data_IF_415934184564
#
_entry.id   IF_415934184564
#
_cell.length_a   1.000
_cell.length_b   1.000
_cell.length_c   1.000
_cell.angle_alpha   90.00
_cell.angle_beta   90.00
_cell.angle_gamma   90.00
#
_symmetry.space_group_name_H-M   'P 1'
#
loop_
_entity.id
_entity.type
_entity.pdbx_description
1 polymer ?
#
# COMPACT_ATOMS: atom_id res chain seq x y z
N UNK A 1 31.27 34.78 -95.02
CA UNK A 1 31.24 33.50 -94.45
C UNK A 1 31.49 32.81 -93.03
N UNK A 2 31.09 34.14 -92.20
CA UNK A 2 30.74 34.00 -90.91
C UNK A 2 29.54 34.48 -90.52
N UNK A 3 28.77 35.21 -91.37
CA UNK A 3 27.40 35.45 -90.95
C UNK A 3 26.17 34.35 -90.49
N UNK A 4 26.53 33.13 -91.30
CA UNK A 4 25.66 31.98 -92.03
C UNK A 4 25.78 31.33 -90.37
N UNK A 5 27.20 30.69 -90.14
CA UNK A 5 27.09 29.89 -88.66
C UNK A 5 26.49 30.04 -87.62
N UNK A 6 26.26 31.78 -87.18
CA UNK A 6 25.92 32.54 -86.09
C UNK A 6 23.98 31.75 -86.00
N UNK A 7 23.72 32.01 -87.19
CA UNK A 7 22.31 31.83 -87.13
C UNK A 7 21.77 30.55 -86.87
N UNK A 8 22.75 29.22 -87.47
CA UNK A 8 22.28 28.22 -87.49
C UNK A 8 22.61 27.60 -85.72
N UNK A 9 23.72 27.80 -85.03
CA UNK A 9 23.53 27.78 -83.55
C UNK A 9 22.18 27.86 -82.80
N UNK A 10 22.09 29.76 -83.20
CA UNK A 10 21.07 30.23 -82.34
C UNK A 10 19.56 29.43 -83.17
N UNK A 11 19.50 28.48 -83.95
CA UNK A 11 18.43 27.83 -84.44
C UNK A 11 18.12 26.77 -83.56
N UNK A 12 19.56 25.82 -82.92
CA UNK A 12 19.40 24.83 -82.48
C UNK A 12 19.49 25.23 -81.26
N UNK A 13 19.69 26.18 -80.54
CA UNK A 13 19.47 26.30 -79.37
C UNK A 13 17.92 26.38 -78.99
N UNK A 14 17.32 27.45 -79.67
CA UNK A 14 16.01 27.22 -79.81
C UNK A 14 14.88 26.31 -79.58
N UNK A 15 15.63 25.19 -80.20
CA UNK A 15 14.76 24.04 -80.17
C UNK A 15 14.69 22.94 -79.27
N UNK A 16 16.11 23.17 -78.79
CA UNK A 16 16.78 22.31 -77.11
C UNK A 16 15.55 22.61 -76.28
N UNK A 17 14.71 24.02 -76.14
CA UNK A 17 14.50 24.53 -75.16
C UNK A 17 12.62 24.45 -74.91
N UNK A 18 12.10 23.73 -76.16
CA UNK A 18 10.71 23.57 -76.75
C UNK A 18 10.43 22.24 -75.88
N UNK A 19 11.19 21.27 -75.60
CA UNK A 19 10.72 19.57 -75.30
C UNK A 19 10.98 19.72 -73.55
N UNK A 20 10.83 20.67 -72.82
CA UNK A 20 11.22 20.63 -71.37
C UNK A 20 9.46 20.56 -70.98
N UNK A 21 8.72 20.58 -71.37
CA UNK A 21 7.08 20.55 -70.83
C UNK A 21 6.90 18.95 -70.59
N UNK A 22 7.33 18.29 -70.07
CA UNK A 22 6.47 17.08 -69.89
C UNK A 22 5.43 17.47 -68.95
N UNK A 23 4.36 17.05 -69.14
CA UNK A 23 3.22 17.42 -68.36
C UNK A 23 3.35 16.02 -67.22
N UNK A 24 3.73 15.98 -66.23
CA UNK A 24 3.50 15.41 -64.97
C UNK A 24 2.12 15.48 -64.50
N UNK A 25 1.28 14.07 -64.89
CA UNK A 25 0.16 14.22 -64.34
C UNK A 25 0.36 14.44 -62.85
N UNK A 26 -0.74 14.87 -62.38
CA UNK A 26 -0.63 15.02 -60.63
C UNK A 26 -0.56 13.59 -60.04
N UNK A 27 0.07 13.34 -59.51
CA UNK A 27 0.25 12.20 -58.35
C UNK A 27 -1.14 12.52 -57.99
N UNK A 28 -2.26 11.18 -58.12
CA UNK A 28 -3.44 11.52 -57.18
C UNK A 28 -2.65 11.39 -56.31
N UNK A 29 -2.61 12.13 -54.70
CA UNK A 29 -2.29 12.24 -53.55
C UNK A 29 -3.01 10.41 -52.87
N UNK A 30 -2.50 9.62 -53.06
CA UNK A 30 -3.14 8.28 -52.19
C UNK A 30 -3.91 8.95 -50.73
N UNK A 31 -5.09 9.14 -50.38
CA UNK A 31 -5.43 9.56 -49.59
C UNK A 31 -4.82 8.42 -48.37
N UNK A 32 -4.02 9.30 -47.50
CA UNK A 32 -3.36 7.81 -46.54
C UNK A 32 -4.79 7.09 -45.83
N UNK A 33 -4.77 6.01 -45.78
CA UNK A 33 -5.69 4.79 -45.03
C UNK A 33 -5.81 5.43 -43.81
N UNK A 34 -7.11 5.44 -42.97
CA UNK A 34 -7.27 6.14 -41.57
C UNK A 34 -6.15 4.81 -40.86
N UNK A 35 -5.47 5.21 -39.88
CA UNK A 35 -4.97 4.18 -39.01
C UNK A 35 -5.72 4.11 -38.24
N UNK A 36 -5.93 2.38 -38.27
CA UNK A 36 -6.62 2.07 -37.04
C UNK A 36 -6.13 1.48 -36.03
N UNK A 37 -6.27 2.26 -34.89
CA UNK A 37 -6.30 2.13 -33.55
C UNK A 37 -5.89 0.38 -32.89
N UNK A 38 -5.07 -0.08 -32.75
CA UNK A 38 -4.97 -1.43 -31.75
C UNK A 38 -6.22 -1.47 -30.54
N UNK A 39 -7.09 -2.21 -30.36
CA UNK A 39 -7.71 -2.37 -28.85
C UNK A 39 -7.88 -3.60 -28.59
N UNK A 40 -8.30 -3.54 -27.59
CA UNK A 40 -8.60 -4.57 -26.63
C UNK A 40 -9.91 -4.46 -26.06
N UNK A 41 -10.54 -5.73 -26.33
CA UNK A 41 -12.55 -5.53 -25.87
C UNK A 41 -12.90 -6.30 -24.42
N UNK A 42 -13.76 -6.47 -24.03
CA UNK A 42 -14.24 -7.07 -23.33
C UNK A 42 -15.51 -6.61 -22.79
N UNK A 43 -16.67 -7.62 -22.41
CA UNK A 43 -18.04 -7.69 -22.27
C UNK A 43 -17.97 -7.50 -20.65
N UNK A 44 -19.46 -6.53 -20.71
CA UNK A 44 -19.39 -6.28 -19.19
C UNK A 44 -19.64 -7.95 -18.01
N UNK A 45 -19.55 -7.94 -17.09
CA UNK A 45 -20.26 -8.66 -15.89
C UNK A 45 -20.76 -8.55 -15.35
N UNK A 46 -22.03 -9.32 -14.60
CA UNK A 46 -22.69 -9.43 -13.65
C UNK A 46 -21.72 -9.98 -12.57
N UNK A 47 -21.79 -9.09 -11.04
CA UNK A 47 -21.26 -9.97 -10.02
C UNK A 47 -21.82 -9.07 -8.70
N UNK A 48 -21.19 -9.94 -7.66
CA UNK A 48 -21.74 -8.95 -6.24
C UNK A 48 -20.61 -8.18 -6.14
N UNK A 49 -20.53 -6.40 -6.11
CA UNK A 49 -19.61 -5.80 -5.86
C UNK A 49 -19.31 -4.87 -4.69
N UNK A 50 -18.78 -4.90 -3.74
CA UNK A 50 -17.92 -4.59 -2.49
C UNK A 50 -17.38 -3.38 -2.78
N UNK A 51 -18.23 -2.32 -1.52
CA UNK A 51 -17.01 -1.06 -1.09
C UNK A 51 -16.49 -1.21 0.08
N UNK A 52 -15.51 -0.44 0.17
CA UNK A 52 -14.55 -0.53 1.08
C UNK A 52 -14.15 0.80 1.36
N UNK A 53 -13.86 0.96 2.69
CA UNK A 53 -13.16 1.57 3.53
C UNK A 53 -11.83 1.35 3.42
N UNK A 54 -11.39 2.14 3.25
CA UNK A 54 -9.64 2.00 3.27
C UNK A 54 -8.91 2.63 4.41
N UNK A 55 -8.21 2.78 5.53
CA UNK A 55 -8.11 3.03 6.34
C UNK A 55 -6.63 2.67 7.07
N UNK A 56 -5.60 3.92 7.23
CA UNK A 56 -4.30 3.52 7.17
C UNK A 56 -4.28 2.74 8.98
N UNK A 57 -3.49 2.14 9.27
CA UNK A 57 -3.81 1.30 10.82
C UNK A 57 -2.11 1.11 11.18
N UNK A 58 -1.68 0.83 12.21
CA UNK A 58 -0.38 0.35 13.09
C UNK A 58 -0.44 -0.36 13.79
N UNK A 59 0.46 -1.44 13.65
CA UNK A 59 0.72 -2.84 14.52
C UNK A 59 1.29 -1.71 16.24
N UNK A 60 0.90 -2.68 17.17
CA UNK A 60 0.95 -2.37 18.37
C UNK A 60 1.08 -3.47 19.29
N UNK A 61 1.71 -3.65 20.59
CA UNK A 61 1.83 -4.37 21.68
C UNK A 61 0.80 -3.96 22.54
N UNK A 62 -0.27 -4.29 23.23
CA UNK A 62 -1.22 -3.69 23.95
C UNK A 62 -0.51 -3.87 25.35
N UNK A 63 0.23 -5.41 25.67
CA UNK A 63 0.79 -5.70 26.79
C UNK A 63 2.57 -5.74 26.58
N UNK A 64 2.98 -4.40 27.28
CA UNK A 64 4.14 -4.08 27.37
C UNK A 64 4.60 -4.07 28.80
N UNK A 65 5.78 -4.92 29.12
CA UNK A 65 5.82 -4.81 30.29
C UNK A 65 7.37 -4.17 30.72
N UNK A 66 7.88 -3.82 32.02
CA UNK A 66 9.22 -2.84 32.13
C UNK A 66 9.36 -3.43 33.02
N UNK A 67 11.11 -3.97 33.18
CA UNK A 67 12.03 -4.51 33.87
C UNK A 67 12.19 -3.57 34.59
N UNK A 68 12.56 -3.41 35.84
CA UNK A 68 12.72 -2.67 36.59
C UNK A 68 13.95 -2.38 37.49
N UNK A 69 14.94 -1.86 37.85
CA UNK A 69 15.70 -2.09 39.25
C UNK A 69 15.19 -2.08 40.17
N UNK A 70 15.19 -2.82 41.35
CA UNK A 70 14.61 -3.07 43.04
C UNK A 70 15.39 -2.55 43.43
N UNK A 71 16.99 -2.35 43.09
CA UNK A 71 17.94 -1.45 44.41
C UNK A 71 18.85 -0.43 43.39
N UNK A 72 19.48 0.22 44.20
CA UNK A 72 20.65 0.79 43.46
C UNK A 72 22.27 0.45 43.86
N UNK A 73 23.09 0.30 42.17
CA UNK A 73 23.82 -0.39 42.41
C UNK A 73 24.99 -0.33 40.56
N UNK A 74 25.47 -1.25 40.61
CA UNK A 74 26.28 -1.22 39.27
C UNK A 74 25.73 -2.52 38.96
N UNK A 75 25.27 -2.73 37.64
CA UNK A 75 25.38 -3.83 36.91
C UNK A 75 26.28 -4.27 36.59
N UNK A 76 26.18 -5.87 36.63
CA UNK A 76 27.36 -6.74 36.78
C UNK A 76 27.24 -7.57 35.13
N UNK A 77 25.95 -7.97 35.12
CA UNK A 77 26.22 -8.61 33.76
C UNK A 77 24.49 -8.44 33.62
N UNK A 78 24.24 -8.25 32.30
CA UNK A 78 23.34 -8.53 31.32
C UNK A 78 23.37 -9.29 30.20
N UNK A 79 22.75 -10.57 30.17
CA UNK A 79 22.88 -11.31 28.81
C UNK A 79 22.22 -11.35 27.93
N UNK A 80 21.04 -10.54 27.99
CA UNK A 80 19.72 -10.37 26.74
C UNK A 80 20.35 -9.04 26.04
N UNK A 81 19.78 -8.85 24.90
CA UNK A 81 19.59 -7.96 23.95
C UNK A 81 18.12 -7.66 23.28
N UNK A 82 18.00 -6.52 22.53
CA UNK A 82 16.62 -5.85 21.77
C UNK A 82 16.76 -7.18 20.83
N UNK A 83 15.22 -7.16 20.50
CA UNK A 83 15.09 -8.94 19.88
C UNK A 83 15.49 -10.33 20.59
N UNK A 84 15.54 -10.50 21.57
CA UNK A 84 15.75 -11.69 22.22
C UNK A 84 14.51 -12.13 23.17
N UNK A 85 14.18 -13.21 22.87
CA UNK A 85 12.93 -13.82 23.40
C UNK A 85 13.31 -14.12 24.89
N UNK A 86 12.43 -13.57 25.86
CA UNK A 86 12.81 -14.12 27.51
C UNK A 86 11.41 -14.61 28.16
N UNK A 87 11.70 -15.94 29.20
CA UNK A 87 10.86 -16.38 29.68
C UNK A 87 10.30 -15.70 30.79
N UNK A 88 9.13 -15.68 31.68
CA UNK A 88 8.92 -15.48 32.75
C UNK A 88 9.91 -16.04 34.04
N UNK A 89 10.06 -15.10 34.77
CA UNK A 89 10.92 -15.94 36.13
C UNK A 89 12.39 -15.73 35.59
N UNK A 90 12.95 -16.05 34.41
CA UNK A 90 14.20 -15.59 33.65
C UNK A 90 14.76 -14.40 34.84
N UNK A 91 16.60 -14.73 35.03
CA UNK A 91 17.21 -13.48 35.28
C UNK A 91 17.37 -12.46 34.33
N UNK A 92 17.19 -10.93 34.52
CA UNK A 92 17.04 -10.59 33.48
C UNK A 92 18.17 -9.64 33.45
N UNK A 93 19.12 -9.33 34.47
CA UNK A 93 20.55 -8.79 34.92
C UNK A 93 20.75 -8.85 36.36
N UNK A 94 21.83 -9.20 36.75
CA UNK A 94 22.94 -8.98 37.87
C UNK A 94 23.01 -7.22 38.65
N UNK A 95 22.74 -7.03 39.62
CA UNK A 95 23.16 -5.65 40.21
C UNK A 95 23.70 -6.30 41.72
N UNK A 96 24.94 -5.35 41.73
CA UNK A 96 25.74 -5.31 43.15
C UNK A 96 25.44 -3.88 43.81
N UNK A 97 25.49 -3.64 44.82
CA UNK A 97 25.37 -2.48 45.68
C UNK A 97 26.67 -1.88 46.09
N UNK A 98 27.02 -0.49 46.12
CA UNK A 98 28.34 -0.03 47.22
C UNK A 98 28.99 -0.54 47.74
N UNK A 99 28.03 -0.88 48.81
CA UNK A 99 28.25 -1.89 49.77
C UNK A 99 28.97 -3.15 49.81
N UNK A 100 28.23 -4.09 49.07
CA UNK A 100 28.89 -5.13 48.58
C UNK A 100 29.98 -5.21 47.80
N UNK A 101 30.32 -4.32 47.44
CA UNK A 101 31.62 -3.67 46.85
C UNK A 101 32.83 -4.24 47.67
N UNK A 102 32.39 -3.02 48.72
CA UNK A 102 33.48 -2.78 49.80
C UNK A 102 33.82 -4.11 50.58
N UNK A 103 32.62 -4.73 50.88
CA UNK A 103 33.01 -6.03 51.46
C UNK A 103 33.87 -6.53 50.98
N UNK A 104 34.03 -6.84 49.20
CA UNK A 104 34.83 -7.92 48.93
C UNK A 104 36.22 -8.61 49.24
N UNK A 105 37.23 -7.07 50.08
CA UNK A 105 37.96 -7.18 50.68
C UNK A 105 37.65 -8.16 51.82
N UNK A 106 36.89 -7.55 53.26
CA UNK A 106 36.45 -8.18 54.08
C UNK A 106 36.27 -9.92 53.62
N UNK A 107 35.50 -9.96 53.37
CA UNK A 107 35.00 -11.20 52.44
C UNK A 107 35.67 -12.48 52.29
N UNK A 108 37.00 -12.25 51.93
CA UNK A 108 37.85 -12.96 51.51
C UNK A 108 38.60 -13.43 52.89
N UNK A 109 38.71 -12.89 54.07
CA UNK A 109 39.24 -13.24 55.56
C UNK A 109 37.79 -13.77 56.10
N UNK A 110 36.67 -13.71 55.99
CA UNK A 110 35.67 -14.27 56.78
C UNK A 110 35.04 -15.06 55.73
N UNK A 111 34.82 -16.06 55.98
CA UNK A 111 34.11 -16.85 55.16
C UNK A 111 32.10 -16.62 55.58
N UNK A 112 32.08 -16.61 56.41
CA UNK A 112 30.33 -16.17 57.18
C UNK A 112 29.88 -14.52 56.19
N UNK A 113 30.83 -14.30 55.23
CA UNK A 113 30.32 -12.98 54.65
C UNK A 113 30.05 -13.40 53.16
N UNK A 114 30.80 -14.43 53.23
CA UNK A 114 30.52 -14.58 51.39
C UNK A 114 28.83 -14.84 51.00
N UNK A 115 27.73 -15.29 51.66
CA UNK A 115 26.31 -14.65 51.13
C UNK A 115 26.09 -13.25 50.79
N UNK A 116 27.07 -11.91 51.25
CA UNK A 116 26.70 -10.86 51.25
C UNK A 116 27.41 -10.49 49.92
N UNK A 117 28.17 -11.07 49.11
CA UNK A 117 29.20 -10.65 48.73
C UNK A 117 28.17 -10.86 46.93
N UNK A 118 26.84 -11.72 46.74
CA UNK A 118 26.77 -12.23 45.49
C UNK A 118 25.96 -11.15 44.91
N UNK A 119 25.89 -10.75 43.61
CA UNK A 119 25.19 -9.84 43.18
C UNK A 119 23.39 -10.04 43.54
N UNK A 120 22.66 -9.30 43.62
CA UNK A 120 21.26 -9.45 43.58
C UNK A 120 20.49 -9.80 42.12
N UNK A 121 19.77 -11.22 41.87
CA UNK A 121 19.17 -10.68 40.46
C UNK A 121 17.89 -10.48 40.45
N UNK A 122 18.15 -9.42 38.97
CA UNK A 122 16.41 -8.82 38.58
C UNK A 122 16.25 -10.37 38.09
N UNK A 123 14.34 -10.73 38.16
CA UNK A 123 13.96 -11.35 37.42
C UNK A 123 13.02 -10.77 36.80
N UNK A 124 12.86 -11.16 35.65
CA UNK A 124 11.09 -10.61 34.68
C UNK A 124 10.27 -11.79 34.80
N UNK A 125 9.16 -11.39 35.66
CA UNK A 125 7.71 -11.81 35.74
C UNK A 125 6.56 -12.25 34.09
N UNK A 126 7.28 -11.32 33.21
CA UNK A 126 6.74 -11.61 31.71
C UNK A 126 7.86 -12.60 31.01
N UNK A 127 7.16 -12.97 30.13
CA UNK A 127 7.60 -13.21 28.55
C UNK A 127 6.87 -12.71 27.46
N UNK A 128 7.87 -12.90 26.59
CA UNK A 128 7.79 -12.06 25.04
C UNK A 128 9.16 -11.75 24.66
N UNK A 129 9.39 -10.44 23.67
CA UNK A 129 10.54 -9.98 23.41
C UNK A 129 10.90 -8.96 23.44
N UNK A 130 12.35 -8.80 24.32
CA UNK A 130 12.37 -7.51 24.80
C UNK A 130 12.86 -6.20 23.15
N UNK A 131 12.21 -5.53 23.34
CA UNK A 131 12.37 -4.22 22.77
C UNK A 131 13.24 -3.34 22.82
N UNK A 132 13.32 -3.11 24.22
CA UNK A 132 14.77 -2.36 24.81
C UNK A 132 15.22 -2.20 25.73
N UNK A 133 16.79 -2.48 25.64
CA UNK A 133 17.83 -2.74 26.89
C UNK A 133 18.42 -1.42 27.13
N UNK A 134 18.05 -0.64 28.03
CA UNK A 134 18.50 0.76 28.41
C UNK A 134 20.06 0.90 29.36
N UNK A 135 20.62 -0.38 29.73
CA UNK A 135 21.45 -0.07 30.47
C UNK A 135 22.51 -1.22 29.59
N UNK A 136 24.12 -1.15 30.19
CA UNK A 136 24.77 -2.02 29.89
C UNK A 136 25.80 -2.26 30.86
N UNK A 137 25.84 -3.95 31.01
CA UNK A 137 27.02 -4.12 31.79
C UNK A 137 27.84 -3.30 32.35
N UNK A 138 27.92 -2.93 33.60
CA UNK A 138 29.21 -1.66 34.54
C UNK A 138 28.16 -0.49 34.16
N UNK A 139 27.44 -0.24 33.81
CA UNK A 139 26.18 0.67 34.41
C UNK A 139 25.75 1.11 35.58
N UNK A 140 25.73 2.45 36.55
CA UNK A 140 25.12 2.74 37.74
C UNK A 140 23.73 3.07 37.44
N UNK A 141 22.57 2.67 38.52
CA UNK A 141 21.14 2.13 38.16
C UNK A 141 20.50 2.40 39.53
N UNK A 142 19.57 3.45 39.81
CA UNK A 142 18.86 3.55 40.54
C UNK A 142 17.88 2.64 40.59
N UNK A 143 17.46 2.24 42.33
CA UNK A 143 16.04 1.74 42.57
C UNK A 143 14.66 2.44 41.57
N UNK A 144 14.18 1.76 40.69
CA UNK A 144 13.24 2.55 39.95
C UNK A 144 13.38 2.72 38.25
N UNK A 145 14.84 2.36 38.34
CA UNK A 145 15.16 2.74 36.77
C UNK A 145 14.44 1.69 35.74
N UNK A 146 14.05 1.98 34.62
CA UNK A 146 13.67 1.19 33.60
C UNK A 146 14.68 0.07 32.85
N UNK A 147 15.30 -0.56 33.45
CA UNK A 147 16.38 -1.47 32.72
C UNK A 147 16.09 -2.11 30.89
N UNK A 148 15.04 -2.60 31.13
CA UNK A 148 14.06 -3.05 29.80
C UNK A 148 12.64 -3.07 29.48
N UNK A 149 12.19 -3.29 28.55
CA UNK A 149 10.88 -3.51 27.81
C UNK A 149 10.42 -4.60 27.15
N UNK A 150 9.43 -5.59 27.50
CA UNK A 150 9.90 -6.89 27.31
C UNK A 150 7.98 -6.67 27.07
N UNK A 151 7.96 -7.01 25.16
CA UNK A 151 6.24 -7.02 24.58
C UNK A 151 6.01 -8.34 24.71
N UNK A 152 5.10 -8.54 25.19
CA UNK A 152 3.92 -10.23 24.86
C UNK A 152 3.37 -10.30 23.49
N UNK A 153 3.86 -11.25 22.88
CA UNK A 153 3.59 -11.67 21.44
C UNK A 153 1.85 -11.77 21.07
N UNK A 154 1.29 -11.98 21.70
CA UNK A 154 -0.18 -12.58 21.88
C UNK A 154 -0.59 -11.68 22.05
N UNK A 155 -0.17 -9.88 22.54
CA UNK A 155 -1.21 -8.94 22.65
C UNK A 155 -0.79 -8.17 21.35
N UNK A 156 -0.38 -8.48 20.40
CA UNK A 156 -0.18 -7.68 18.99
C UNK A 156 -1.86 -7.66 18.58
N UNK A 157 -1.94 -6.37 18.12
CA UNK A 157 -2.81 -5.89 17.53
C UNK A 157 -2.63 -4.84 16.56
N UNK A 158 -3.64 -4.12 15.64
CA UNK A 158 -3.70 -3.24 14.59
C UNK A 158 -4.52 -1.93 15.45
N UNK A 159 -3.43 -0.92 15.56
CA UNK A 159 -4.43 0.24 15.81
C UNK A 159 -4.87 1.16 14.76
N UNK A 160 -6.58 1.41 14.78
CA UNK A 160 -6.85 2.21 13.55
C UNK A 160 -7.59 3.74 14.28
N UNK A 161 -7.21 4.35 13.66
CA UNK A 161 -7.92 5.96 13.69
C UNK A 161 -9.60 5.70 12.52
N UNK A 162 -10.38 5.65 13.27
CA UNK A 162 -11.60 5.94 12.41
C UNK A 162 -12.75 6.72 12.15
N UNK A 163 -12.60 7.59 11.46
CA UNK A 163 -13.88 9.03 11.44
C UNK A 163 -15.24 8.98 11.69
N UNK A 164 -15.57 9.59 12.50
CA UNK A 164 -16.61 9.23 13.09
C UNK A 164 -17.87 9.08 11.82
N UNK A 165 -17.92 9.30 10.92
CA UNK A 165 -19.29 9.28 9.48
C UNK A 165 -19.07 7.95 9.43
N UNK A 166 -17.84 6.93 9.60
CA UNK A 166 -17.82 5.37 9.44
C UNK A 166 -18.54 4.81 10.00
N UNK A 167 -18.65 5.51 11.40
CA UNK A 167 -18.57 4.42 12.45
C UNK A 167 -20.22 3.35 12.35
N UNK A 168 -21.05 3.39 11.68
CA UNK A 168 -22.11 2.37 11.50
C UNK A 168 -21.57 1.70 10.72
N UNK A 169 -20.59 0.95 9.76
CA UNK A 169 -19.59 0.53 9.47
C UNK A 169 -18.57 -0.41 9.77
N UNK A 170 -18.15 0.19 11.25
CA UNK A 170 -17.26 -0.24 12.42
C UNK A 170 -17.24 -0.42 13.29
N UNK A 171 -17.56 -2.30 13.77
CA UNK A 171 -17.99 -1.96 15.00
C UNK A 171 -17.60 -3.60 15.56
N UNK A 172 -17.24 -3.51 16.63
CA UNK A 172 -17.10 -5.41 17.17
C UNK A 172 -17.50 -6.45 16.71
N UNK A 173 -16.59 -7.19 16.02
CA UNK A 173 -16.69 -8.68 15.41
C UNK A 173 -16.78 -8.54 14.22
N UNK A 174 -16.92 -7.06 13.81
CA UNK A 174 -16.75 -6.69 12.35
C UNK A 174 -15.69 -7.81 11.41
N UNK A 175 -16.00 -8.39 10.76
CA UNK A 175 -14.92 -9.03 9.69
C UNK A 175 -14.27 -7.95 8.85
N UNK A 176 -12.89 -7.76 8.63
CA UNK A 176 -12.03 -6.71 7.66
C UNK A 176 -10.82 -7.81 7.51
N UNK A 177 -10.28 -6.66 5.66
CA UNK A 177 -8.96 -7.34 5.61
C UNK A 177 -7.77 -6.32 5.94
N UNK A 178 -6.71 -7.05 5.72
CA UNK A 178 -5.27 -5.85 6.27
C UNK A 178 -4.72 -6.66 5.27
N UNK A 179 -4.07 -5.25 4.62
CA UNK A 179 -3.21 -5.88 3.68
C UNK A 179 -2.01 -4.96 4.10
N UNK A 180 -0.69 -6.00 3.85
CA UNK A 180 0.71 -5.46 4.49
C UNK A 180 1.41 -5.15 3.47
N UNK A 181 2.49 -4.45 3.81
CA UNK A 181 3.49 -3.82 2.77
C UNK A 181 4.21 -4.96 1.55
N UNK A 182 4.16 -6.04 2.25
CA UNK A 182 4.24 -7.19 1.03
C UNK A 182 3.56 -7.57 -0.21
N UNK A 183 2.00 -6.83 0.00
CA UNK A 183 1.17 -7.30 -0.93
C UNK A 183 -0.04 -8.51 -0.53
N UNK A 184 0.63 -9.37 0.56
CA UNK A 184 0.01 -10.01 1.43
C UNK A 184 -1.34 -9.48 1.78
N UNK A 185 -2.68 -9.95 1.89
CA UNK A 185 -4.25 -9.67 2.14
C UNK A 185 -4.27 -10.86 3.46
N UNK A 186 -4.18 -10.61 4.72
CA UNK A 186 -5.17 -11.40 5.78
C UNK A 186 -6.25 -10.79 6.41
N UNK A 187 -7.30 -12.02 6.74
CA UNK A 187 -8.36 -11.77 7.55
C UNK A 187 -8.21 -11.36 9.11
N UNK A 188 -8.76 -10.50 9.18
CA UNK A 188 -8.93 -9.65 10.68
C UNK A 188 -10.26 -9.31 11.22
N UNK A 189 -10.49 -9.48 12.51
CA UNK A 189 -11.74 -8.55 12.76
C UNK A 189 -11.37 -7.66 13.87
N UNK A 190 -12.28 -6.82 14.14
CA UNK A 190 -12.72 -5.39 14.97
C UNK A 190 -12.94 -6.12 16.33
N UNK A 191 -11.87 -6.19 17.43
CA UNK A 191 -11.95 -6.15 18.57
C UNK A 191 -12.58 -5.41 19.83
N UNK A 192 -12.33 -4.25 19.84
CA UNK A 192 -12.44 -3.22 20.68
C UNK A 192 -12.60 -2.18 19.99
N UNK A 193 -13.38 -1.36 20.43
CA UNK A 193 -13.23 0.29 20.48
C UNK A 193 -13.12 1.21 21.63
N UNK A 194 -11.84 1.98 21.53
CA UNK A 194 -11.64 3.18 22.24
C UNK A 194 -13.36 4.04 22.55
N UNK A 195 -14.13 4.20 24.01
CA UNK A 195 -15.31 4.87 24.11
C UNK A 195 -14.88 6.49 24.25
N UNK A 196 -13.69 7.23 23.40
CA UNK A 196 -13.42 8.56 23.27
C UNK A 196 -12.93 8.64 21.43
N UNK A 197 -13.63 9.85 21.48
CA UNK A 197 -13.35 10.76 20.09
C UNK A 197 -12.38 11.79 20.25
N UNK A 198 -11.05 11.39 19.31
CA UNK A 198 -10.09 12.76 19.43
C UNK A 198 -10.84 14.07 18.75
N UNK A 199 -10.56 15.06 19.39
CA UNK A 199 -11.40 16.14 19.63
C UNK A 199 -10.75 17.28 18.47
N UNK A 200 -9.52 16.82 17.45
CA UNK A 200 -9.04 17.30 16.73
C UNK A 200 -9.10 17.09 15.22
N UNK A 201 -9.05 15.49 15.18
CA UNK A 201 -9.18 14.53 14.46
C UNK A 201 -10.66 14.25 13.80
N UNK A 202 -11.87 14.34 14.90
CA UNK A 202 -13.04 13.42 14.91
C UNK A 202 -12.71 12.02 14.65
N UNK A 203 -11.73 10.93 15.08
CA UNK A 203 -11.68 10.07 14.33
C UNK A 203 -12.13 9.05 16.08
N UNK A 204 -12.39 8.26 15.76
CA UNK A 204 -12.48 6.71 17.44
C UNK A 204 -11.52 5.58 17.15
N UNK A 205 -10.60 5.40 18.06
CA UNK A 205 -10.09 4.62 17.84
C UNK A 205 -10.09 3.12 18.26
N UNK A 206 -9.70 2.23 17.18
CA UNK A 206 -10.14 0.99 16.92
C UNK A 206 -9.41 -0.37 17.61
N UNK A 207 -8.99 -1.39 17.95
CA UNK A 207 -7.92 -2.54 17.87
C UNK A 207 -8.76 -3.76 17.02
N UNK A 208 -7.46 -4.06 16.10
CA UNK A 208 -7.99 -5.21 15.22
C UNK A 208 -7.29 -6.37 15.02
N UNK A 209 -7.56 -7.12 15.35
CA UNK A 209 -6.82 -8.69 15.37
C UNK A 209 -6.91 -9.49 14.16
N UNK A 210 -5.47 -9.88 14.50
CA UNK A 210 -5.42 -11.05 13.02
C UNK A 210 -5.47 -12.17 12.86
N UNK A 211 -6.68 -13.05 12.17
CA UNK A 211 -7.60 -14.13 12.49
C UNK A 211 -5.76 -14.83 12.91
N UNK A 212 -4.38 -14.99 11.34
CA UNK A 212 -3.73 -15.72 12.03
C UNK A 212 -2.24 -15.30 13.48
N UNK A 213 -1.99 -16.25 13.62
CA UNK A 213 -1.24 -15.78 14.75
C UNK A 213 0.21 -15.80 14.00
N UNK A 214 0.43 -14.38 13.20
CA UNK A 214 1.43 -13.93 12.57
C UNK A 214 2.27 -13.01 13.40
N UNK A 215 3.59 -13.19 13.52
CA UNK A 215 4.37 -12.29 14.53
C UNK A 215 4.87 -10.93 13.59
N UNK A 216 4.17 -9.54 13.76
CA UNK A 216 4.36 -8.77 12.86
C UNK A 216 5.04 -7.96 13.85
N UNK A 217 6.52 -7.19 13.20
CA UNK A 217 6.99 -6.50 13.96
C UNK A 217 5.81 -4.91 14.68
N UNK A 218 6.47 -4.21 15.65
CA UNK A 218 5.51 -2.91 16.25
C UNK A 218 6.11 -1.84 15.29
N UNK A 219 5.07 -1.02 15.23
CA UNK A 219 5.15 -0.09 14.35
C UNK A 219 4.89 -0.15 12.83
N UNK A 220 4.29 -1.14 12.29
CA UNK A 220 4.59 -1.00 11.08
C UNK A 220 3.23 -0.99 10.65
N UNK A 221 3.05 -0.01 9.61
CA UNK A 221 2.45 0.67 8.91
C UNK A 221 1.33 0.10 8.19
N UNK A 222 -0.18 -0.41 7.95
CA UNK A 222 -0.79 -1.14 6.85
C UNK A 222 -1.77 -0.58 6.74
N UNK A 223 -2.94 -1.58 5.73
CA UNK A 223 -3.87 -0.91 4.95
C UNK A 223 -5.03 -1.89 5.64
N UNK A 224 -6.06 -1.28 6.11
CA UNK A 224 -7.63 -1.83 6.80
C UNK A 224 -8.62 -1.92 5.98
N UNK A 225 -9.22 -2.70 5.03
CA UNK A 225 -10.05 -2.87 4.10
C UNK A 225 -11.46 -3.29 4.84
N UNK A 226 -12.17 -2.07 5.40
CA UNK A 226 -13.51 -2.34 6.30
C UNK A 226 -14.59 -2.45 5.44
N UNK A 227 -15.38 -3.56 4.83
CA UNK A 227 -16.61 -3.99 3.79
C UNK A 227 -17.75 -2.89 4.62
N UNK A 228 -17.96 -1.53 3.74
CA UNK A 228 -19.23 -1.06 3.96
C UNK A 228 -20.12 -1.33 3.09
N UNK A 229 -20.52 -1.20 1.85
CA UNK A 229 -21.91 -1.73 0.86
C UNK A 229 -21.47 -2.96 0.19
N UNK A 230 -22.58 -4.03 0.27
CA UNK A 230 -22.60 -4.89 -0.91
C UNK A 230 -23.59 -4.26 -1.82
N UNK A 231 -23.29 -4.34 -3.16
CA UNK A 231 -24.31 -4.47 -4.29
C UNK A 231 -24.15 -5.74 -4.93
N UNK A 232 -25.04 -6.40 -4.99
CA UNK A 232 -25.55 -8.00 -5.32
C UNK A 232 -25.87 -8.08 -7.32
N UNK A 233 -25.15 -8.50 -8.05
CA UNK A 233 -25.92 -8.95 -9.21
C UNK A 233 -25.73 -7.45 -10.48
N UNK A 234 -24.82 -6.52 -10.03
CA UNK A 234 -24.58 -5.34 -10.46
C UNK A 234 -23.55 -5.56 -11.81
N UNK A 235 -23.84 -4.83 -12.86
CA UNK A 235 -23.08 -4.90 -14.26
C UNK A 235 -22.09 -4.01 -14.00
N UNK A 236 -20.41 -4.62 -14.12
CA UNK A 236 -19.62 -4.20 -13.82
C UNK A 236 -18.65 -4.13 -15.13
N UNK A 237 -17.66 -3.32 -15.56
CA UNK A 237 -16.47 -3.05 -16.16
C UNK A 237 -15.05 -3.10 -15.20
N UNK A 238 -13.90 -3.60 -15.87
CA UNK A 238 -12.75 -2.88 -15.66
C UNK A 238 -12.55 -1.39 -15.59
N UNK A 239 -11.64 -0.73 -14.38
CA UNK A 239 -11.48 0.22 -14.21
C UNK A 239 -11.29 0.84 -15.23
N UNK A 240 -10.23 0.44 -16.35
CA UNK A 240 -9.60 0.78 -17.65
C UNK A 240 -10.27 0.97 -18.46
N UNK A 241 -11.80 0.45 -18.44
CA UNK A 241 -12.46 1.13 -19.68
C UNK A 241 -13.46 1.72 -19.67
N UNK A 242 -13.60 2.67 -18.52
CA UNK A 242 -14.04 3.42 -18.11
C UNK A 242 -13.41 4.81 -18.19
N UNK A 243 -13.52 5.59 -19.02
CA UNK A 243 -13.19 6.95 -19.09
C UNK A 243 -13.61 7.99 -18.92
N UNK A 244 -13.38 9.04 -18.05
CA UNK A 244 -13.78 9.98 -17.13
C UNK A 244 -13.42 11.25 -17.67
N UNK A 245 -13.90 12.72 -17.86
CA UNK A 245 -13.26 14.11 -17.78
C UNK A 245 -12.23 14.58 -16.59
N UNK A 246 -11.87 15.64 -16.56
CA UNK A 246 -10.38 15.83 -15.54
C UNK A 246 -11.33 16.37 -14.11
N UNK A 247 -12.68 16.86 -14.22
CA UNK A 247 -13.39 17.08 -13.22
C UNK A 247 -14.04 15.24 -12.49
N UNK A 248 -13.68 14.64 -13.25
CA UNK A 248 -14.86 13.27 -12.76
C UNK A 248 -16.03 13.46 -12.78
N UNK A 249 -16.90 14.15 -13.07
CA UNK A 249 -18.30 14.17 -13.14
C UNK A 249 -18.80 13.63 -14.86
N UNK A 250 -18.27 13.64 -15.41
CA UNK A 250 -18.56 12.77 -16.61
C UNK A 250 -17.61 11.45 -17.17
N UNK A 251 -18.71 10.63 -16.83
CA UNK A 251 -18.04 9.15 -17.48
C UNK A 251 -18.63 8.64 -18.85
N UNK A 252 -17.81 7.81 -19.67
CA UNK A 252 -17.77 7.34 -20.78
C UNK A 252 -17.01 6.24 -20.88
N UNK A 253 -17.76 5.03 -21.92
CA UNK A 253 -16.97 3.88 -22.57
C UNK A 253 -17.23 4.05 -24.18
N UNK A 254 -15.91 3.54 -24.50
CA UNK A 254 -15.63 3.40 -25.90
C UNK A 254 -16.21 2.08 -25.97
N UNK A 255 -17.79 2.11 -26.79
CA UNK A 255 -18.04 0.57 -27.69
C UNK A 255 -17.87 0.03 -28.72
N UNK A 256 -17.95 -1.00 -29.24
CA UNK A 256 -17.35 -1.38 -30.37
C UNK A 256 -19.32 -1.53 -31.26
N UNK A 257 -19.48 -0.28 -32.33
CA UNK A 257 -20.03 -0.62 -33.19
C UNK A 257 -19.28 -1.17 -34.16
N UNK A 258 -20.00 -2.15 -34.78
CA UNK A 258 -19.78 -3.51 -36.40
C UNK A 258 -18.36 -3.98 -35.82
N UNK A 259 -17.63 -3.88 -36.94
CA UNK A 259 -16.32 -4.51 -36.64
C UNK A 259 -15.19 -3.96 -36.40
N UNK A 260 -15.09 -2.84 -36.56
CA UNK A 260 -14.22 -1.84 -36.69
C UNK A 260 -14.46 -0.29 -36.26
N UNK A 261 -15.58 0.53 -35.19
CA UNK A 261 -15.37 1.45 -35.09
C UNK A 261 -15.71 1.13 -33.56
N UNK A 262 -15.45 2.29 -33.43
CA UNK A 262 -15.61 3.02 -31.76
C UNK A 262 -16.35 4.07 -31.42
N UNK A 263 -17.31 3.67 -30.69
CA UNK A 263 -18.15 4.86 -30.32
C UNK A 263 -18.24 5.32 -28.99
N UNK A 264 -18.08 6.57 -28.52
CA UNK A 264 -18.11 7.40 -27.42
C UNK A 264 -19.99 7.10 -26.92
N UNK A 265 -20.14 6.41 -25.55
CA UNK A 265 -21.73 6.56 -25.16
C UNK A 265 -21.09 7.04 -23.73
N UNK A 266 -22.03 7.96 -22.90
CA UNK A 266 -22.28 8.23 -22.10
C UNK A 266 -22.72 7.06 -21.11
N UNK A 267 -21.92 7.25 -19.78
CA UNK A 267 -22.63 5.74 -18.87
C UNK A 267 -22.72 6.51 -17.30
N UNK A 268 -23.86 6.18 -16.81
CA UNK A 268 -23.87 6.78 -15.15
C UNK A 268 -23.37 5.10 -14.64
N UNK A 269 -22.31 5.56 -13.49
CA UNK A 269 -21.35 4.85 -12.69
C UNK A 269 -21.50 4.79 -11.41
N UNK A 270 -21.50 3.76 -10.33
CA UNK A 270 -22.14 3.36 -9.28
C UNK A 270 -21.03 3.16 -7.96
N UNK A 271 -20.95 2.64 -7.54
CA UNK A 271 -20.06 1.35 -6.31
C UNK A 271 -18.78 1.32 -7.44
N UNK A 272 -17.22 0.95 -6.59
CA UNK A 272 -16.39 0.36 -7.37
C UNK A 272 -15.03 -0.32 -6.29
N UNK A 273 -14.57 -1.17 -6.63
CA UNK A 273 -13.69 -1.66 -5.84
C UNK A 273 -12.27 -1.46 -6.68
N UNK A 274 -11.60 -2.28 -5.93
CA UNK A 274 -10.00 -2.02 -6.77
C UNK A 274 -9.66 -2.60 -8.27
N UNK A 275 -10.71 -3.18 -8.53
CA UNK A 275 -10.48 -3.52 -10.47
C UNK A 275 -11.49 -3.20 -11.45
N UNK A 276 -12.93 -3.15 -10.55
CA UNK A 276 -13.84 -3.11 -10.94
C UNK A 276 -14.89 -1.90 -10.66
N UNK A 277 -15.88 -1.27 -11.66
CA UNK A 277 -16.61 -0.24 -11.37
C UNK A 277 -18.12 -0.43 -11.93
N UNK A 278 -18.72 -0.57 -11.50
CA UNK A 278 -20.77 -0.80 -11.47
C UNK A 278 -20.65 0.47 -12.51
N UNK A 279 -21.42 0.29 -13.39
CA UNK A 279 -22.02 0.20 -14.83
C UNK A 279 -23.87 0.80 -14.64
N UNK A 280 -24.17 1.66 -14.18
CA UNK A 280 -25.84 1.49 -13.59
C UNK A 280 -27.08 2.20 -15.07
N UNK A 281 -26.26 2.63 -16.36
CA UNK A 281 -26.62 2.92 -17.46
C UNK A 281 -25.93 3.29 -18.14
N UNK A 282 -26.26 2.93 -19.92
CA UNK A 282 -25.60 3.64 -20.95
C UNK A 282 -24.99 2.41 -21.69
N UNK A 283 -24.92 0.79 -21.17
CA UNK A 283 -24.84 -0.19 -21.66
C UNK A 283 -25.32 -1.52 -21.20
N UNK A 284 -25.25 -2.31 -21.92
CA UNK A 284 -26.19 -3.86 -22.09
C UNK A 284 -25.05 -4.97 -22.21
N UNK A 285 -25.32 -6.42 -21.05
CA UNK A 285 -24.49 -7.09 -20.79
C UNK A 285 -23.86 -8.03 -22.30
N UNK A 286 -24.36 -7.22 -23.31
CA UNK A 286 -23.96 -8.00 -24.90
C UNK A 286 -23.06 -6.99 -25.94
N UNK A 287 -22.98 -6.03 -24.95
CA UNK A 287 -22.18 -4.45 -25.34
C UNK A 287 -20.42 -5.41 -25.46
N UNK A 288 -19.42 -4.90 -26.40
CA UNK A 288 -18.43 -5.31 -26.30
C UNK A 288 -18.10 -3.71 -26.25
N UNK A 289 -17.00 -3.46 -24.76
CA UNK A 289 -16.42 -2.39 -24.50
C UNK A 289 -14.84 -2.16 -24.98
N UNK A 290 -14.28 -1.12 -25.27
CA UNK A 290 -12.84 -1.26 -25.17
C UNK A 290 -12.38 -1.14 -24.14
N UNK A 291 -11.48 -1.96 -23.79
CA UNK A 291 -10.57 -1.95 -22.32
C UNK A 291 -9.25 -0.94 -22.19
N UNK A 292 -8.15 -1.39 -23.47
CA UNK A 292 -6.57 -0.84 -23.99
C UNK A 292 -7.20 -0.56 -25.30
N UNK A 293 -6.13 1.06 -25.55
CA UNK A 293 -6.18 1.52 -26.88
C UNK A 293 -7.12 2.41 -27.06
N UNK A 294 -8.09 2.79 -26.36
CA UNK A 294 -9.27 3.59 -26.06
C UNK A 294 -9.28 5.27 -25.69
N UNK A 295 -8.08 5.38 -24.89
CA UNK A 295 -7.97 6.44 -24.41
C UNK A 295 -7.32 7.35 -25.50
N UNK A 296 -7.75 8.70 -25.47
CA UNK A 296 -7.76 9.58 -26.86
C UNK A 296 -8.26 9.18 -28.27
N UNK A 297 -9.57 8.57 -27.97
CA UNK A 297 -10.04 8.26 -29.06
C UNK A 297 -11.01 9.75 -29.68
N UNK A 298 -11.28 9.81 -30.77
CA UNK A 298 -12.23 10.72 -31.14
C UNK A 298 -13.59 9.82 -30.98
N UNK A 299 -15.23 10.55 -30.65
CA UNK A 299 -16.32 10.39 -30.31
C UNK A 299 -16.69 9.23 -31.22
N UNK A 300 -16.21 8.99 -32.73
CA UNK A 300 -16.17 7.85 -33.29
C UNK A 300 -14.80 7.81 -34.38
N UNK A 301 -14.46 6.63 -33.76
CA UNK A 301 -12.93 6.48 -34.46
C UNK A 301 -12.93 4.86 -35.18
N UNK A 302 -12.03 4.90 -36.20
CA UNK A 302 -11.63 3.49 -36.14
C UNK A 302 -10.27 2.45 -36.07
N UNK A 303 -11.05 1.27 -35.48
CA UNK A 303 -10.05 0.33 -34.85
C UNK A 303 -9.95 -0.91 -35.40
N UNK A 304 -9.09 -1.48 -34.52
CA UNK A 304 -8.80 -3.07 -34.92
C UNK A 304 -8.68 -3.79 -33.61
N UNK A 305 -9.35 -5.35 -33.77
CA UNK A 305 -9.28 -5.79 -32.23
C UNK A 305 -7.80 -6.58 -32.66
N UNK A 306 -7.58 -6.58 -30.92
CA UNK A 306 -6.15 -7.36 -31.11
C UNK A 306 -6.80 -8.72 -30.02
N UNK A 307 -6.56 -9.62 -31.01
CA UNK A 307 -6.90 -10.89 -30.42
C UNK A 307 -6.22 -11.52 -29.80
#
# INVERSE_FOLDING_TARGET
>A
MKLLKNNIVSLLIITIFLNACKHSEPAIAEIPEPTKTRVTIVQPVKQSLTDYLLLNANTVFQKKVVVRANITGYITSIPWKAGDRISAGSVFCSIKTKEQDALKNLSQREPSLKQFRESIKIKTNAAGFITAVNYLAGDFVNEGDILATISEPSSLVLAVNVPYEYHQYVYNGRSCQVKLPDGKTINASITLSIPVIDAVSQTQQYFIRLSDNQTLPENMNVIVRIPMKQKMNVICLPLDAIQTNETQDEFWVMKLSGDSMALRVPVTVGTQNDSLKEVMSGIGMTDKIIVQGGFGLADSALISIQK
#
